data_IF_749568579287
#
_entry.id   IF_749568579287
#
_cell.length_a   1.000
_cell.length_b   1.000
_cell.length_c   1.000
_cell.angle_alpha   90.00
_cell.angle_beta   90.00
_cell.angle_gamma   90.00
#
_symmetry.space_group_name_H-M   'P 1'
#
loop_
_entity.id
_entity.type
_entity.pdbx_description
1 polymer ?
#
# COMPACT_ATOMS: atom_id res chain seq x y z
N UNK A 1 -15.79 -37.59 -11.10
CA UNK A 1 -14.74 -36.65 -10.46
C UNK A 1 -13.75 -36.16 -11.24
N UNK A 2 -13.55 -34.76 -12.15
CA UNK A 2 -12.58 -34.16 -12.57
C UNK A 2 -11.30 -33.96 -12.13
N UNK A 3 -10.25 -34.86 -12.72
CA UNK A 3 -9.26 -34.34 -12.25
C UNK A 3 -8.46 -33.78 -12.37
N UNK A 4 -7.66 -32.52 -11.34
CA UNK A 4 -7.12 -31.50 -11.79
C UNK A 4 -5.52 -31.94 -11.05
N UNK A 5 -4.60 -30.69 -12.63
CA UNK A 5 -3.42 -31.50 -11.88
C UNK A 5 -2.75 -30.48 -11.22
N UNK A 6 -3.17 -30.70 -10.37
CA UNK A 6 -3.22 -29.41 -8.57
C UNK A 6 -2.87 -30.80 -7.27
N UNK A 7 -2.16 -30.17 -6.22
CA UNK A 7 -2.47 -31.24 -4.88
C UNK A 7 -3.93 -31.26 -4.78
N UNK A 8 -3.87 -32.78 -4.08
CA UNK A 8 -4.92 -33.36 -3.31
C UNK A 8 -5.88 -32.10 -2.94
N UNK A 9 -5.07 -31.55 -1.95
CA UNK A 9 -5.30 -30.69 -0.77
C UNK A 9 -5.84 -29.15 -1.25
N UNK A 10 -5.07 -28.81 -2.74
CA UNK A 10 -5.67 -27.64 -3.68
C UNK A 10 -7.29 -27.80 -4.23
N UNK A 11 -7.82 -29.33 -4.97
CA UNK A 11 -8.60 -29.82 -5.00
C UNK A 11 -10.02 -30.03 -4.24
N UNK A 12 -9.55 -30.46 -3.42
CA UNK A 12 -10.51 -30.86 -1.78
C UNK A 12 -10.80 -29.39 -1.71
N UNK A 13 -9.81 -28.67 -1.41
CA UNK A 13 -10.37 -27.09 -0.56
C UNK A 13 -11.35 -26.24 -1.78
N UNK A 14 -11.19 -26.17 -3.08
CA UNK A 14 -11.91 -26.10 -3.99
C UNK A 14 -13.44 -26.46 -3.95
N UNK A 15 -13.52 -27.89 -3.81
CA UNK A 15 -14.81 -29.03 -4.25
C UNK A 15 -15.67 -28.08 -3.01
N UNK A 16 -14.79 -27.85 -1.36
CA UNK A 16 -15.49 -28.12 -0.31
C UNK A 16 -16.45 -26.46 -0.21
N UNK A 17 -15.57 -25.49 -0.87
CA UNK A 17 -15.86 -24.04 -1.08
C UNK A 17 -17.18 -23.98 -2.58
N UNK A 18 -17.17 -25.09 -3.64
CA UNK A 18 -17.89 -25.11 -4.32
C UNK A 18 -19.26 -25.59 -3.77
N UNK A 19 -19.39 -26.67 -3.02
CA UNK A 19 -20.70 -27.42 -2.46
C UNK A 19 -20.49 -26.49 -1.42
N UNK A 20 -20.04 -25.57 -0.12
CA UNK A 20 -20.82 -24.83 0.30
C UNK A 20 -21.45 -23.76 -0.40
N UNK A 21 -21.15 -23.21 -0.92
CA UNK A 21 -22.12 -21.86 -2.47
C UNK A 21 -23.13 -22.78 -3.06
N UNK A 22 -23.50 -23.97 -3.24
CA UNK A 22 -24.58 -25.09 -3.46
C UNK A 22 -24.15 -24.56 -5.22
N UNK A 23 -22.80 -24.64 -5.79
CA UNK A 23 -22.20 -24.57 -6.83
C UNK A 23 -22.07 -25.96 -7.15
N UNK A 24 -22.95 -26.67 -8.18
CA UNK A 24 -22.19 -27.82 -8.55
C UNK A 24 -21.87 -28.54 -9.96
N UNK A 25 -20.97 -29.35 -10.40
CA UNK A 25 -20.42 -29.38 -11.62
C UNK A 25 -21.26 -29.83 -12.43
N UNK A 26 -22.69 -29.93 -12.06
CA UNK A 26 -23.85 -30.12 -13.49
C UNK A 26 -24.05 -29.04 -13.83
N UNK A 27 -24.27 -27.95 -12.96
CA UNK A 27 -24.53 -26.63 -12.85
C UNK A 27 -23.48 -25.95 -13.85
N UNK A 28 -22.47 -26.24 -14.39
CA UNK A 28 -21.45 -25.67 -15.08
C UNK A 28 -21.32 -25.65 -16.59
N UNK A 29 -21.47 -24.95 -17.53
CA UNK A 29 -21.34 -25.18 -18.77
C UNK A 29 -20.02 -24.58 -19.15
N UNK A 30 -19.24 -25.49 -19.23
CA UNK A 30 -17.55 -25.26 -20.00
C UNK A 30 -17.29 -24.70 -21.38
N UNK A 31 -16.77 -24.35 -21.92
CA UNK A 31 -16.61 -23.72 -23.79
C UNK A 31 -15.27 -23.73 -23.80
N UNK A 32 -14.40 -24.02 -24.60
CA UNK A 32 -12.99 -24.75 -24.73
C UNK A 32 -12.75 -23.44 -25.81
N UNK A 33 -11.42 -22.58 -26.02
CA UNK A 33 -10.99 -21.96 -26.96
C UNK A 33 -9.57 -22.11 -26.89
N UNK A 34 -9.00 -23.14 -27.45
CA UNK A 34 -7.49 -23.58 -27.09
C UNK A 34 -7.36 -23.90 -25.99
N UNK A 35 -6.21 -23.13 -25.35
CA UNK A 35 -6.02 -23.04 -24.09
C UNK A 35 -7.00 -21.91 -23.25
N UNK A 36 -7.49 -21.22 -23.63
CA UNK A 36 -8.82 -20.39 -22.58
C UNK A 36 -9.54 -21.43 -22.41
N UNK A 37 -10.35 -21.42 -21.22
CA UNK A 37 -11.37 -21.83 -20.42
C UNK A 37 -12.65 -20.93 -20.41
N UNK A 38 -13.68 -20.56 -20.97
CA UNK A 38 -14.88 -19.69 -20.37
C UNK A 38 -15.73 -20.88 -19.80
N UNK A 39 -15.74 -20.59 -18.11
CA UNK A 39 -17.20 -21.20 -17.24
C UNK A 39 -18.25 -20.37 -17.13
N UNK A 40 -19.30 -21.04 -17.84
CA UNK A 40 -20.98 -20.25 -17.13
C UNK A 40 -21.68 -21.33 -16.41
N UNK A 41 -21.71 -20.51 -15.00
CA UNK A 41 -22.84 -21.04 -13.96
C UNK A 41 -24.19 -20.57 -14.60
N UNK A 42 -25.20 -21.65 -14.66
CA UNK A 42 -25.95 -21.61 -14.83
C UNK A 42 -27.64 -20.82 -13.91
N UNK A 43 -27.44 -21.19 -12.87
CA UNK A 43 -28.22 -20.76 -11.63
C UNK A 43 -27.96 -18.97 -11.38
N UNK A 44 -26.90 -18.31 -11.78
CA UNK A 44 -26.61 -17.20 -11.21
C UNK A 44 -26.22 -16.35 -12.34
N UNK A 45 -26.27 -17.46 -13.76
CA UNK A 45 -25.75 -16.33 -15.18
C UNK A 45 -24.26 -16.13 -14.97
N UNK A 46 -23.38 -16.10 -14.30
CA UNK A 46 -21.57 -15.73 -14.00
C UNK A 46 -21.24 -16.92 -15.32
N UNK A 47 -20.59 -15.43 -15.53
CA UNK A 47 -19.55 -16.23 -16.48
C UNK A 47 -17.97 -15.80 -16.01
N UNK A 48 -17.21 -16.70 -16.30
CA UNK A 48 -15.55 -16.04 -16.42
C UNK A 48 -14.76 -16.95 -17.05
N UNK A 49 -14.07 -16.28 -17.39
CA UNK A 49 -13.20 -16.73 -18.26
C UNK A 49 -11.45 -16.76 -17.69
N UNK A 50 -10.75 -17.80 -18.27
CA UNK A 50 -9.21 -17.74 -17.77
C UNK A 50 -8.55 -18.26 -18.53
N UNK A 51 -7.55 -17.65 -19.33
CA UNK A 51 -6.57 -17.74 -19.94
C UNK A 51 -5.19 -17.67 -19.28
N UNK A 52 -4.72 -18.10 -17.94
CA UNK A 52 -3.64 -17.93 -17.50
C UNK A 52 -2.45 -18.74 -17.78
N UNK A 53 -2.57 -20.03 -18.22
CA UNK A 53 -1.38 -20.95 -17.90
C UNK A 53 -1.56 -21.81 -19.63
N UNK A 54 -0.71 -22.25 -19.92
CA UNK A 54 -0.35 -23.38 -21.27
C UNK A 54 -1.37 -24.08 -21.04
N UNK A 55 -1.94 -24.85 -19.64
CA UNK A 55 -2.13 -26.15 -19.53
C UNK A 55 -3.83 -25.75 -19.44
N UNK A 56 -4.23 -26.37 -20.40
CA UNK A 56 -6.18 -26.56 -20.41
C UNK A 56 -6.79 -26.62 -18.82
N UNK A 57 -5.74 -27.77 -18.43
CA UNK A 57 -6.36 -28.33 -16.98
C UNK A 57 -6.25 -28.00 -16.14
N UNK A 58 -5.19 -26.92 -15.92
CA UNK A 58 -4.83 -25.62 -14.74
C UNK A 58 -5.93 -24.44 -15.58
N UNK A 59 -6.16 -24.59 -16.06
CA UNK A 59 -6.89 -23.43 -16.91
C UNK A 59 -8.35 -23.84 -16.33
N UNK A 60 -8.79 -24.89 -16.27
CA UNK A 60 -10.34 -25.35 -15.52
C UNK A 60 -10.12 -24.95 -14.24
N UNK A 61 -9.00 -25.94 -13.31
CA UNK A 61 -8.46 -25.51 -12.18
C UNK A 61 -9.47 -23.93 -11.50
N UNK A 62 -8.21 -22.46 -12.18
CA UNK A 62 -8.41 -21.57 -12.19
C UNK A 62 -9.89 -20.38 -12.10
N UNK A 63 -10.09 -21.40 -13.19
CA UNK A 63 -11.44 -21.01 -14.03
C UNK A 63 -12.81 -20.94 -12.88
N UNK A 64 -12.60 -22.50 -12.09
CA UNK A 64 -13.75 -22.40 -11.00
C UNK A 64 -13.21 -21.80 -9.87
N UNK A 65 -12.17 -21.36 -9.80
CA UNK A 65 -11.29 -20.52 -8.38
C UNK A 65 -11.80 -19.44 -9.07
N UNK A 66 -11.87 -18.54 -10.07
CA UNK A 66 -12.35 -17.38 -9.93
C UNK A 66 -13.94 -17.57 -10.46
N UNK A 67 -14.29 -18.37 -10.39
CA UNK A 67 -16.10 -18.60 -10.38
C UNK A 67 -16.51 -18.52 -8.80
N UNK A 68 -15.61 -19.67 -7.96
CA UNK A 68 -15.80 -19.29 -6.55
C UNK A 68 -16.21 -17.89 -6.09
N UNK A 69 -14.63 -17.41 -6.32
CA UNK A 69 -14.43 -16.15 -5.67
C UNK A 69 -15.24 -14.76 -6.63
N UNK A 70 -16.44 -15.07 -7.57
CA UNK A 70 -17.16 -14.30 -8.05
C UNK A 70 -18.61 -14.44 -7.37
N UNK A 71 -19.19 -15.72 -6.86
CA UNK A 71 -19.76 -16.32 -6.44
C UNK A 71 -20.22 -15.72 -4.49
N UNK A 72 -18.24 -15.76 -3.76
CA UNK A 72 -18.63 -15.17 -3.01
C UNK A 72 -19.05 -13.89 -2.45
N UNK A 73 -18.74 -13.26 -3.62
CA UNK A 73 -18.46 -11.82 -3.57
C UNK A 73 -20.11 -11.48 -3.99
N UNK A 74 -20.87 -12.29 -4.78
CA UNK A 74 -22.04 -11.73 -4.76
C UNK A 74 -22.83 -12.69 -3.65
N UNK A 75 -22.52 -13.18 -2.79
CA UNK A 75 -23.56 -13.52 -1.69
C UNK A 75 -23.28 -12.17 -0.49
N UNK A 76 -21.91 -11.43 -0.42
CA UNK A 76 -21.39 -10.79 0.44
C UNK A 76 -21.54 -9.48 -0.26
N UNK A 77 -22.76 -9.12 -1.58
CA UNK A 77 -22.80 -8.14 -1.86
C UNK A 77 -22.08 -7.19 -1.85
N UNK A 78 -20.42 -7.71 -2.46
CA UNK A 78 -19.65 -6.66 -2.60
C UNK A 78 -18.82 -6.89 -3.83
N UNK A 79 -17.76 -6.14 -4.42
CA UNK A 79 -17.31 -6.18 -5.85
C UNK A 79 -16.09 -7.38 -5.31
N UNK A 80 -15.82 -8.56 -6.52
CA UNK A 80 -14.49 -8.94 -5.83
C UNK A 80 -13.54 -8.35 -5.70
N UNK A 81 -13.11 -6.98 -6.10
CA UNK A 81 -12.37 -6.02 -5.74
C UNK A 81 -12.31 -5.43 -4.26
N UNK A 82 -13.20 -5.11 -4.10
CA UNK A 82 -13.57 -4.79 -2.87
C UNK A 82 -13.19 -5.58 -1.93
N UNK A 83 -13.93 -7.11 -1.82
CA UNK A 83 -12.90 -8.19 -0.79
C UNK A 83 -11.69 -8.56 -0.80
N UNK A 84 -10.94 -8.14 -2.26
CA UNK A 84 -9.43 -8.52 -2.31
C UNK A 84 -8.73 -7.22 -1.34
N UNK A 85 -9.34 -6.00 -1.86
CA UNK A 85 -9.13 -4.88 -1.00
C UNK A 85 -8.91 -5.07 0.83
N UNK A 86 -10.25 -5.35 0.91
CA UNK A 86 -10.48 -5.77 2.51
C UNK A 86 -9.38 -6.69 3.02
N UNK A 87 -9.21 -8.07 1.94
CA UNK A 87 -8.36 -8.82 2.99
C UNK A 87 -6.87 -8.30 3.00
N UNK A 88 -6.55 -7.47 1.72
CA UNK A 88 -5.02 -6.91 1.77
C UNK A 88 -5.25 -6.22 2.70
N UNK A 89 -5.97 -5.22 3.67
CA UNK A 89 -6.32 -4.00 4.66
C UNK A 89 -6.02 -4.79 5.68
N UNK A 90 -6.20 -5.95 5.87
CA UNK A 90 -6.58 -6.80 6.81
C UNK A 90 -5.24 -8.06 7.03
N UNK A 91 -4.34 -8.28 6.24
CA UNK A 91 -3.16 -8.49 6.15
C UNK A 91 -2.19 -7.63 6.24
N UNK A 92 -2.22 -6.50 6.15
CA UNK A 92 -1.17 -5.36 6.48
C UNK A 92 -1.63 -4.49 8.20
N UNK A 93 -2.74 -4.65 8.36
CA UNK A 93 -2.68 -4.64 9.62
C UNK A 93 -2.48 -5.64 10.39
N UNK A 94 -2.69 -6.97 10.45
CA UNK A 94 -1.90 -8.11 10.93
C UNK A 94 -0.75 -7.91 11.02
N UNK A 95 0.32 -7.74 9.98
CA UNK A 95 1.80 -7.20 9.99
C UNK A 95 2.42 -5.85 10.11
N UNK A 96 1.36 -4.98 10.74
CA UNK A 96 2.11 -3.99 11.26
C UNK A 96 2.83 -3.85 12.16
N UNK A 97 4.23 -4.01 12.46
CA UNK A 97 5.01 -4.21 13.25
C UNK A 97 4.62 -3.41 13.99
N UNK A 98 4.88 -3.40 15.38
CA UNK A 98 4.30 -2.11 16.45
C UNK A 98 5.47 -0.85 15.87
N UNK A 99 5.06 0.45 15.82
CA UNK A 99 6.03 1.26 14.88
C UNK A 99 7.29 1.65 15.22
N UNK A 100 7.72 2.03 14.41
CA UNK A 100 9.28 2.71 14.50
C UNK A 100 9.23 4.30 15.25
N UNK A 101 8.50 4.23 16.20
CA UNK A 101 8.13 5.08 17.31
C UNK A 101 8.77 5.01 18.41
N UNK A 102 9.42 3.50 18.44
CA UNK A 102 10.95 3.43 19.20
C UNK A 102 11.92 3.38 19.30
N UNK A 103 11.85 3.62 17.79
CA UNK A 103 13.51 3.99 17.63
C UNK A 103 13.80 5.58 17.01
N UNK A 104 12.49 6.22 17.17
CA UNK A 104 12.97 7.98 17.22
C UNK A 104 12.83 8.23 18.76
N UNK A 105 12.98 7.67 19.73
CA UNK A 105 13.06 7.82 21.03
C UNK A 105 14.56 7.58 21.49
N UNK A 106 14.94 7.06 20.76
CA UNK A 106 16.40 6.61 20.50
C UNK A 106 17.34 7.12 19.79
N UNK A 107 16.77 7.60 19.18
CA UNK A 107 17.86 9.31 18.65
C UNK A 107 17.74 10.31 19.75
N UNK A 108 18.20 10.11 20.88
CA UNK A 108 18.64 11.32 21.02
C UNK A 108 20.26 11.94 20.33
N UNK A 109 19.30 13.37 19.78
CA UNK A 109 20.12 14.07 19.00
C UNK A 109 21.47 14.49 20.00
N UNK A 110 22.60 13.42 20.16
CA UNK A 110 23.33 14.58 20.84
C UNK A 110 23.67 15.72 20.71
N UNK A 111 23.43 16.43 22.08
CA UNK A 111 23.31 18.25 22.14
C UNK A 111 24.88 18.42 21.03
N UNK A 112 24.42 18.89 19.80
CA UNK A 112 25.72 19.39 18.81
C UNK A 112 26.41 20.15 20.17
N UNK A 113 27.74 19.38 19.91
CA UNK A 113 28.98 20.12 21.18
C UNK A 113 28.94 21.87 20.12
N UNK A 114 28.42 22.66 21.13
CA UNK A 114 28.74 23.85 20.51
C UNK A 114 30.39 24.28 20.25
N UNK A 115 30.96 24.65 19.37
CA UNK A 115 31.79 24.90 18.73
C UNK A 115 32.79 25.52 19.85
N UNK A 116 33.37 24.85 20.60
CA UNK A 116 34.46 25.85 21.31
C UNK A 116 35.51 26.67 20.94
N UNK A 117 34.79 28.25 20.61
CA UNK A 117 35.55 28.86 19.86
C UNK A 117 37.13 28.66 20.42
N UNK A 118 37.84 28.64 19.92
CA UNK A 118 39.44 28.76 20.62
C UNK A 118 39.42 30.42 21.66
N UNK A 119 40.35 29.97 22.52
CA UNK A 119 40.42 31.53 23.14
C UNK A 119 40.98 32.90 22.12
N UNK A 120 41.47 32.57 20.91
CA UNK A 120 42.38 33.84 20.30
C UNK A 120 41.12 33.90 19.71
N UNK A 121 40.27 33.22 19.23
CA UNK A 121 39.30 33.95 17.86
C UNK A 121 38.06 34.45 19.37
N UNK A 122 38.48 34.31 20.67
CA UNK A 122 37.28 35.22 21.46
C UNK A 122 37.84 36.82 21.89
N UNK A 123 39.18 36.55 22.13
CA UNK A 123 40.29 37.89 22.07
C UNK A 123 39.68 38.74 20.76
N UNK A 124 39.79 38.26 19.68
CA UNK A 124 39.76 38.90 17.94
C UNK A 124 38.22 39.45 18.14
N UNK A 125 37.38 38.39 17.96
CA UNK A 125 36.16 39.10 18.23
C UNK A 125 35.69 40.19 19.14
N UNK A 126 36.17 40.31 20.68
CA UNK A 126 36.01 41.67 21.73
C UNK A 126 36.83 42.84 21.18
N UNK A 127 37.94 42.38 20.08
CA UNK A 127 38.86 43.81 19.54
C UNK A 127 38.11 44.54 18.60
N UNK A 128 37.39 43.19 17.56
CA UNK A 128 36.42 43.52 16.40
C UNK A 128 35.22 44.70 17.08
N UNK A 129 34.36 44.04 18.31
CA UNK A 129 33.25 45.14 18.80
C UNK A 129 34.15 46.04 19.06
N UNK A 130 34.92 46.28 20.16
CA UNK A 130 35.15 47.55 20.31
C UNK A 130 35.86 48.68 19.54
N UNK A 131 36.37 48.20 17.95
CA UNK A 131 36.55 49.43 17.55
C UNK A 131 35.73 49.81 16.47
N UNK A 132 34.38 48.91 16.62
CA UNK A 132 33.34 49.33 15.35
C UNK A 132 32.41 50.20 16.24
N UNK A 133 32.48 50.60 17.38
CA UNK A 133 31.52 51.19 18.66
C UNK A 133 31.71 52.80 18.30
N UNK A 134 33.04 52.98 18.03
CA UNK A 134 33.67 54.62 17.89
C UNK A 134 33.37 55.16 16.78
N UNK A 135 32.59 54.67 15.77
CA UNK A 135 32.41 55.44 15.13
C UNK A 135 31.30 55.94 15.06
N UNK A 136 30.22 55.58 15.31
CA UNK A 136 29.09 56.19 15.48
C UNK A 136 28.08 57.36 16.16
N UNK A 137 28.94 58.20 15.82
CA UNK A 137 28.33 59.72 16.75
C UNK A 137 29.03 60.48 15.31
N UNK A 138 27.69 61.16 14.65
CA UNK A 138 27.55 62.54 14.14
C UNK A 138 27.81 62.08 13.00
N UNK A 139 25.76 61.68 12.25
CA UNK A 139 25.10 63.11 11.33
C UNK A 139 23.59 63.07 11.57
N UNK A 140 22.84 64.19 12.27
CA UNK A 140 21.47 64.12 12.28
C UNK A 140 21.11 64.91 10.62
N UNK A 141 20.00 64.51 10.53
CA UNK A 141 19.80 65.06 9.30
C UNK A 141 18.08 65.06 8.93
N UNK A 142 17.03 65.39 9.89
CA UNK A 142 15.86 66.22 9.47
C UNK A 142 15.58 66.10 8.15
N UNK A 143 14.64 65.59 7.46
CA UNK A 143 14.05 66.07 6.48
C UNK A 143 12.43 65.17 6.70
N UNK A 144 11.70 66.42 7.00
CA UNK A 144 10.36 66.39 7.05
C UNK A 144 9.17 66.55 5.73
N UNK A 145 8.25 65.62 5.99
CA UNK A 145 6.81 66.26 5.61
C UNK A 145 6.47 66.04 3.92
N UNK A 146 5.83 65.54 3.81
CA UNK A 146 4.65 66.46 2.79
C UNK A 146 3.90 65.50 2.33
N UNK A 147 2.39 64.28 2.34
CA UNK A 147 1.34 65.07 1.99
C UNK A 147 1.14 65.18 0.53
N UNK A 148 -0.33 64.62 0.29
CA UNK A 148 -1.16 64.71 -0.27
C UNK A 148 -0.89 64.64 -2.07
N UNK A 149 -1.44 63.35 -2.73
CA UNK A 149 -2.87 63.38 -3.14
C UNK A 149 -3.48 61.64 -3.39
#
# INVERSE_FOLDING_TARGET
MILFPVSERKAKALQSKMDALGCHEKDLEERFRGTSITILHRPTGIRVRCNRERSQALNRFFARRLLVEELEAQVQNKTRHEVKAEQLREKKGKNKKPGIDRSLSQFHLRPEKQPTVSPAIETLLKRWHTSNDSGRDSTGGDVATSAQE
#
